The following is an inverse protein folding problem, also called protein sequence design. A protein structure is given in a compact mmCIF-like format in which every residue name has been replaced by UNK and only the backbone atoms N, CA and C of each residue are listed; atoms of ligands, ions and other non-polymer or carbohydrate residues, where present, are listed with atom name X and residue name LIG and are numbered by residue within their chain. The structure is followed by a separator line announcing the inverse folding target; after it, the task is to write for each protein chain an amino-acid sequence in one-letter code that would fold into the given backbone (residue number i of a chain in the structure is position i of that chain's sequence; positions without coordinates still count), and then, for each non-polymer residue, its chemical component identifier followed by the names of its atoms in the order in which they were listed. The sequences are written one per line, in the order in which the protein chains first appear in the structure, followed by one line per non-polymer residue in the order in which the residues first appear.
data_IF_798267722739
#
_entry.id   IF_798267722739
#
_cell.length_a   1.000
_cell.length_b   1.000
_cell.length_c   1.000
_cell.angle_alpha   90.00
_cell.angle_beta   90.00
_cell.angle_gamma   90.00
#
_symmetry.space_group_name_H-M   'P 1'
#
loop_
_entity.id
_entity.type
_entity.pdbx_description
1 polymer ?
#
# COMPACT_ATOMS: atom_id res chain seq x y z
N UNK A 1 -2.83 36.03 7.01
CA UNK A 1 -2.19 35.63 5.42
C UNK A 1 -0.99 34.39 5.31
N UNK A 2 -1.68 33.65 5.47
CA UNK A 2 -0.46 32.15 5.91
C UNK A 2 -0.44 31.85 3.58
N UNK A 3 0.91 32.39 3.24
CA UNK A 3 1.26 32.09 2.19
C UNK A 3 1.03 30.67 1.46
N UNK A 4 0.37 30.52 0.28
CA UNK A 4 -0.43 29.20 -0.20
C UNK A 4 0.50 28.34 -0.41
N UNK A 5 2.51 29.16 -0.61
CA UNK A 5 3.71 28.28 -0.29
C UNK A 5 4.05 27.17 0.75
N UNK A 6 2.98 27.84 1.71
CA UNK A 6 3.74 27.63 3.20
C UNK A 6 2.63 25.80 3.41
N UNK A 7 2.04 25.50 2.83
CA UNK A 7 1.41 24.18 3.83
C UNK A 7 1.54 23.25 3.17
N UNK A 8 1.65 23.23 1.48
CA UNK A 8 1.93 21.74 0.84
C UNK A 8 3.03 22.33 -0.19
N UNK A 9 3.76 21.13 -0.77
CA UNK A 9 4.45 21.27 -1.95
C UNK A 9 3.80 21.59 -2.69
N UNK A 10 4.48 22.67 -3.59
CA UNK A 10 3.95 23.48 -5.12
C UNK A 10 3.82 22.15 -6.37
N UNK A 11 4.89 21.03 -5.84
CA UNK A 11 4.79 20.41 -7.04
C UNK A 11 3.67 19.13 -7.00
N UNK A 12 3.47 18.90 -5.88
CA UNK A 12 2.45 17.78 -5.42
C UNK A 12 0.88 18.40 -6.40
N UNK A 13 0.94 20.07 -5.69
CA UNK A 13 -0.22 21.08 -6.05
C UNK A 13 -0.21 20.95 -7.75
N UNK A 14 0.52 21.11 -8.29
CA UNK A 14 0.63 21.10 -9.69
C UNK A 14 0.14 19.96 -10.23
N UNK A 15 0.43 19.13 -10.03
CA UNK A 15 0.30 17.17 -10.00
C UNK A 15 -1.06 17.29 -10.11
N UNK A 16 -1.79 17.52 -8.97
CA UNK A 16 -2.95 16.97 -8.57
C UNK A 16 -4.07 18.07 -9.59
N UNK A 17 -3.93 19.62 -10.15
CA UNK A 17 -4.57 20.75 -10.86
C UNK A 17 -4.32 20.03 -12.00
N UNK A 18 -3.51 19.24 -12.63
CA UNK A 18 -2.95 19.08 -14.02
C UNK A 18 -3.11 17.60 -14.31
N UNK A 19 -3.74 16.43 -13.27
CA UNK A 19 -3.81 15.38 -13.59
C UNK A 19 -5.33 14.52 -12.89
N UNK A 20 -6.06 15.01 -13.76
CA UNK A 20 -7.39 14.74 -13.74
C UNK A 20 -7.39 12.76 -13.07
N UNK A 21 -7.06 12.03 -13.70
CA UNK A 21 -6.77 10.73 -12.96
C UNK A 21 -6.82 10.19 -11.83
N UNK A 22 -5.18 11.61 -11.47
CA UNK A 22 -4.45 11.40 -9.85
C UNK A 22 -5.97 11.89 -9.25
N UNK A 23 -6.57 12.94 -9.33
CA UNK A 23 -6.95 13.84 -8.70
C UNK A 23 -8.69 12.87 -8.39
N UNK A 24 -9.07 12.40 -9.85
CA UNK A 24 -10.59 11.31 -9.53
C UNK A 24 -9.85 10.41 -8.03
N UNK A 25 -8.94 9.59 -7.98
CA UNK A 25 -8.65 9.03 -6.76
C UNK A 25 -8.78 9.86 -5.45
N UNK A 26 -8.73 10.82 -4.98
CA UNK A 26 -9.01 11.86 -4.10
C UNK A 26 -10.51 11.91 -3.77
N UNK A 27 -11.10 11.99 -4.96
CA UNK A 27 -12.76 12.12 -4.83
C UNK A 27 -13.67 11.28 -4.16
N UNK A 28 -13.28 10.05 -5.42
CA UNK A 28 -13.77 8.39 -5.66
C UNK A 28 -13.73 7.87 -3.93
N UNK A 29 -12.29 8.42 -3.65
CA UNK A 29 -11.89 7.58 -2.18
C UNK A 29 -12.57 8.24 -1.12
N UNK A 30 -13.16 9.86 -1.00
CA UNK A 30 -13.90 10.59 -0.32
C UNK A 30 -15.41 10.13 -0.76
N UNK A 31 -15.89 9.63 -1.56
CA UNK A 31 -17.23 9.01 -2.08
C UNK A 31 -17.27 7.81 -1.60
N UNK A 32 -17.13 6.71 -0.83
CA UNK A 32 -17.47 5.58 -0.47
C UNK A 32 -18.67 5.73 0.43
N UNK A 33 -19.11 6.61 0.74
CA UNK A 33 -20.17 6.73 1.68
C UNK A 33 -21.53 7.23 0.74
N UNK A 34 -22.31 6.56 0.73
CA UNK A 34 -23.88 6.48 0.61
C UNK A 34 -23.94 8.46 -0.29
N UNK A 35 -23.56 8.96 -0.04
CA UNK A 35 -23.31 10.36 -0.50
C UNK A 35 -22.00 11.15 -1.14
N UNK A 36 -22.65 12.00 -1.99
CA UNK A 36 -21.21 12.89 -2.02
C UNK A 36 -20.76 13.80 -0.35
N UNK A 37 -19.62 13.18 -0.12
CA UNK A 37 -19.14 14.51 1.00
C UNK A 37 -17.60 15.22 1.23
N UNK A 38 -17.85 16.24 0.23
CA UNK A 38 -17.05 17.34 -0.19
C UNK A 38 -15.86 17.16 0.96
N UNK A 39 -16.94 17.20 2.61
CA UNK A 39 -15.73 17.63 3.68
C UNK A 39 -14.80 16.12 3.64
N UNK A 40 -15.53 14.86 3.62
CA UNK A 40 -14.00 14.13 3.13
C UNK A 40 -13.05 14.10 2.24
N UNK A 41 -13.22 14.51 1.22
CA UNK A 41 -12.66 14.42 0.02
C UNK A 41 -11.37 15.63 0.68
N UNK A 42 -12.57 16.77 1.31
CA UNK A 42 -11.27 17.96 1.49
C UNK A 42 -10.01 17.41 2.10
N UNK A 43 -11.17 16.57 3.71
CA UNK A 43 -9.98 16.26 4.62
C UNK A 43 -9.05 15.73 4.15
N UNK A 44 -9.11 14.16 3.43
CA UNK A 44 -8.08 13.17 2.76
C UNK A 44 -6.69 13.89 2.22
N UNK A 45 -7.56 14.85 1.11
CA UNK A 45 -6.28 16.13 0.19
C UNK A 45 -5.73 16.60 1.41
N UNK A 46 -5.76 17.70 2.39
CA UNK A 46 -5.64 18.21 2.71
C UNK A 46 -4.60 17.21 3.57
N UNK A 47 -4.87 16.16 4.47
CA UNK A 47 -4.02 15.42 5.29
C UNK A 47 -2.80 14.76 4.21
N UNK A 48 -3.33 14.23 3.16
CA UNK A 48 -2.36 13.87 2.24
C UNK A 48 -1.20 14.97 1.74
N UNK A 49 -1.45 15.68 1.18
CA UNK A 49 -0.90 17.04 0.88
C UNK A 49 0.39 17.62 2.17
N UNK A 50 -0.32 17.99 3.58
CA UNK A 50 0.91 18.00 4.20
C UNK A 50 1.77 16.99 4.89
N UNK A 51 0.98 15.41 4.80
CA UNK A 51 2.24 14.38 4.77
C UNK A 51 3.36 14.43 3.88
N UNK A 52 3.00 14.63 2.89
CA UNK A 52 3.70 14.30 1.71
C UNK A 52 4.70 15.56 1.55
N UNK A 53 4.62 16.98 1.87
CA UNK A 53 5.15 17.94 2.21
C UNK A 53 6.08 17.16 3.59
N UNK A 54 5.72 17.15 4.76
CA UNK A 54 6.56 16.62 5.61
C UNK A 54 7.46 15.39 5.38
N UNK A 55 7.07 14.78 5.03
CA UNK A 55 8.13 13.57 4.41
C UNK A 55 8.59 13.60 2.93
N UNK A 56 8.78 14.66 2.60
CA UNK A 56 9.74 14.89 1.13
C UNK A 56 9.48 13.83 0.33
N UNK A 57 8.04 13.75 0.16
CA UNK A 57 7.39 12.60 -0.88
C UNK A 57 7.72 12.73 -2.32
N UNK A 58 7.59 14.00 -2.32
CA UNK A 58 8.07 14.42 -4.13
C UNK A 58 9.50 13.88 -4.36
N UNK A 59 10.40 13.95 -3.50
CA UNK A 59 12.20 13.74 -3.69
C UNK A 59 12.73 11.83 -4.09
N UNK A 60 11.50 11.81 -3.37
CA UNK A 60 11.45 9.93 -2.93
C UNK A 60 12.10 9.30 -4.58
N UNK A 61 13.23 8.56 -4.43
CA UNK A 61 13.45 7.97 -5.57
C UNK A 61 14.54 6.41 -5.45
N UNK A 62 14.52 5.81 -6.38
CA UNK A 62 15.74 4.78 -6.42
C UNK A 62 17.07 5.60 -5.50
N UNK A 63 17.75 6.20 -6.11
CA UNK A 63 18.97 7.06 -5.14
C UNK A 63 19.00 7.39 -3.48
N UNK A 64 17.99 7.27 -3.21
CA UNK A 64 17.84 7.50 -2.11
C UNK A 64 17.75 5.93 -1.11
N UNK A 65 17.49 4.94 -1.44
CA UNK A 65 17.81 4.14 -1.14
C UNK A 65 18.96 2.74 -1.49
N UNK A 66 19.72 2.08 0.06
CA UNK A 66 20.56 1.22 -0.64
C UNK A 66 20.38 -0.04 -1.15
N UNK A 67 20.77 -1.13 -2.00
CA UNK A 67 20.55 -2.02 -3.23
C UNK A 67 19.64 -3.23 -2.04
N UNK A 68 20.03 -3.20 -0.76
CA UNK A 68 19.56 -4.31 -0.55
C UNK A 68 18.13 -4.00 0.48
N UNK A 69 17.85 -3.03 0.28
CA UNK A 69 16.00 -2.75 0.50
C UNK A 69 15.40 -3.40 -0.49
N UNK A 70 15.84 -3.86 -2.09
CA UNK A 70 15.68 -4.20 -2.95
C UNK A 70 15.94 -6.00 -2.95
N UNK A 71 17.10 -6.47 -2.36
CA UNK A 71 17.63 -7.76 -2.82
C UNK A 71 17.07 -8.71 -1.80
N UNK A 72 16.38 -8.01 -0.80
CA UNK A 72 15.79 -8.16 0.49
C UNK A 72 14.33 -8.82 0.39
N UNK A 73 13.71 -8.32 -0.62
CA UNK A 73 12.54 -8.37 -1.20
C UNK A 73 11.56 -8.85 -0.52
N UNK A 74 11.81 -7.83 0.90
CA UNK A 74 10.04 -7.07 1.70
C UNK A 74 9.46 -6.40 1.16
N UNK A 75 9.60 -5.91 0.18
CA UNK A 75 8.62 -5.08 -1.22
C UNK A 75 9.11 -5.11 -2.01
N UNK A 76 8.03 -6.02 -2.98
CA UNK A 76 8.44 -5.57 -4.41
C UNK A 76 6.97 -5.74 -5.72
N UNK A 77 7.16 -5.10 -6.53
CA UNK A 77 5.74 -5.19 -7.60
C UNK A 77 6.14 -6.26 -8.38
N UNK A 78 5.56 -7.65 -8.76
CA UNK A 78 5.80 -8.72 -9.37
C UNK A 78 4.10 -9.46 -9.89
N UNK A 79 4.37 -9.79 -10.97
CA UNK A 79 3.23 -10.52 -11.64
C UNK A 79 1.80 -9.84 -11.22
N UNK A 80 0.23 -9.98 -12.23
CA UNK A 80 -0.93 -9.29 -12.05
C UNK A 80 -2.18 -10.47 -11.34
N UNK A 81 -2.67 -9.78 -10.81
CA UNK A 81 -4.04 -10.14 -10.35
C UNK A 81 -5.33 -10.82 -11.91
N UNK A 82 -6.41 -11.47 -11.72
CA UNK A 82 -7.47 -11.86 -12.39
C UNK A 82 -7.89 -10.63 -13.35
N UNK A 83 -7.52 -9.18 -12.75
CA UNK A 83 -8.36 -8.28 -13.55
C UNK A 83 -7.63 -7.31 -14.29
N UNK A 84 -5.90 -7.27 -14.36
CA UNK A 84 -4.63 -6.99 -14.39
C UNK A 84 -4.32 -5.72 -13.61
N UNK A 85 -4.82 -5.98 -12.41
CA UNK A 85 -4.07 -5.12 -11.60
C UNK A 85 -2.60 -5.66 -11.65
N UNK A 86 -0.94 -5.12 -11.02
CA UNK A 86 -0.15 -5.29 -10.84
C UNK A 86 -0.23 -5.53 -9.26
N UNK A 87 0.61 -6.40 -8.73
CA UNK A 87 0.45 -6.95 -7.31
C UNK A 87 1.97 -6.78 -6.94
N UNK A 88 1.65 -5.83 -5.57
CA UNK A 88 2.51 -5.56 -4.63
C UNK A 88 2.98 -6.50 -3.62
N UNK A 89 3.95 -7.32 -3.48
CA UNK A 89 4.03 -8.23 -2.54
C UNK A 89 4.64 -7.35 -1.49
N UNK A 90 4.32 -8.08 -0.48
CA UNK A 90 5.05 -7.71 1.06
C UNK A 90 5.07 -9.22 1.66
N UNK A 91 6.44 -9.35 1.78
CA UNK A 91 6.87 -10.67 2.06
C UNK A 91 6.94 -10.43 3.39
N UNK A 92 6.14 -10.66 4.70
CA UNK A 92 5.92 -10.00 6.08
C UNK A 92 7.34 -11.17 6.87
N UNK A 93 7.62 -12.25 6.85
CA UNK A 93 8.68 -13.08 7.31
C UNK A 93 10.34 -11.78 7.48
N UNK A 94 10.27 -11.38 6.00
CA UNK A 94 11.16 -10.75 5.93
C UNK A 94 11.27 -9.23 6.33
N UNK A 95 10.00 -9.16 7.27
CA UNK A 95 10.30 -7.62 8.08
C UNK A 95 10.45 -8.37 9.11
N UNK A 96 11.93 -7.99 10.04
CA UNK A 96 12.59 -8.58 11.27
C UNK A 96 12.03 -6.79 12.13
N UNK A 97 11.20 -6.81 13.24
CA UNK A 97 10.93 -6.26 14.16
C UNK A 97 12.68 -5.38 14.95
N UNK A 98 12.90 -4.35 14.92
CA UNK A 98 13.80 -3.69 15.94
C UNK A 98 15.49 -3.94 15.03
N UNK A 99 15.35 -4.99 13.47
CA UNK A 99 17.06 -4.77 12.63
C UNK A 99 16.98 -3.71 11.42
N UNK A 100 15.79 -3.10 10.80
CA UNK A 100 15.26 -1.83 10.65
C UNK A 100 14.76 -0.50 11.24
N UNK A 101 15.48 0.45 10.30
CA UNK A 101 14.77 1.65 11.46
C UNK A 101 13.29 1.74 10.72
N UNK A 102 12.23 1.76 11.32
CA UNK A 102 11.01 1.86 10.59
C UNK A 102 10.97 3.02 9.70
N UNK A 103 11.01 4.47 10.07
CA UNK A 103 11.28 4.93 8.96
C UNK A 103 12.32 4.68 7.57
N UNK A 104 12.84 4.18 7.70
CA UNK A 104 13.26 3.50 6.69
C UNK A 104 12.57 2.50 5.68
N UNK A 105 11.97 2.04 6.53
CA UNK A 105 10.95 1.39 6.11
C UNK A 105 9.96 1.82 5.33
N UNK A 106 8.93 2.55 6.04
CA UNK A 106 7.88 3.40 6.05
C UNK A 106 8.34 4.42 4.61
N UNK A 107 9.91 4.81 4.15
CA UNK A 107 9.93 5.43 3.46
C UNK A 107 10.29 4.60 2.18
N UNK A 108 10.76 3.20 2.27
CA UNK A 108 10.45 1.97 1.06
C UNK A 108 9.12 1.85 0.73
N UNK A 109 8.35 2.11 1.21
CA UNK A 109 7.28 1.53 1.01
C UNK A 109 6.58 2.76 0.31
N UNK A 110 6.50 3.83 0.55
CA UNK A 110 6.25 5.12 -0.35
C UNK A 110 6.70 5.27 -0.98
N UNK A 111 8.03 4.93 -1.68
CA UNK A 111 9.19 5.14 -2.75
C UNK A 111 8.26 3.98 -3.59
N UNK A 112 7.80 2.71 -3.26
CA UNK A 112 7.24 1.88 -3.93
C UNK A 112 5.40 2.22 -4.88
N UNK A 113 4.71 2.95 -3.26
CA UNK A 113 3.98 3.33 -3.84
C UNK A 113 3.83 5.09 -4.97
N UNK A 114 4.56 5.50 -4.67
CA UNK A 114 5.06 6.96 -5.44
C UNK A 114 5.58 6.57 -6.67
N UNK A 115 6.10 5.66 -6.64
CA UNK A 115 7.00 5.31 -8.29
C UNK A 115 5.83 4.62 -9.11
N UNK A 116 4.82 3.76 -8.49
CA UNK A 116 4.03 2.86 -9.21
C UNK A 116 2.79 4.57 -9.47
N UNK A 117 2.12 5.16 -9.03
CA UNK A 117 1.07 6.24 -9.12
C UNK A 117 1.78 7.36 -9.98
N UNK A 118 2.98 7.70 -9.97
CA UNK A 118 3.65 8.36 -11.01
C UNK A 118 3.29 8.31 -12.04
N UNK A 119 3.65 7.08 -12.47
CA UNK A 119 3.67 6.28 -14.00
C UNK A 119 2.42 5.71 -14.59
N UNK A 120 1.56 5.57 -13.34
CA UNK A 120 0.01 5.17 -13.68
C UNK A 120 -1.18 5.59 -12.81
N UNK A 121 -0.94 7.14 -13.08
CA UNK A 121 -2.32 7.71 -12.37
C UNK A 121 -3.54 7.12 -12.49
N UNK A 122 -4.19 6.94 -11.34
CA UNK A 122 -5.65 6.52 -11.50
C UNK A 122 -5.88 4.86 -11.78
N UNK A 123 -4.87 4.29 -11.61
CA UNK A 123 -4.90 2.86 -11.69
C UNK A 123 -4.47 2.23 -10.50
N UNK A 124 -5.33 1.16 -9.96
CA UNK A 124 -5.39 0.39 -9.00
C UNK A 124 -3.94 -0.52 -8.69
N UNK A 125 -3.68 -1.07 -7.24
CA UNK A 125 -2.74 -2.40 -6.85
C UNK A 125 -3.66 -3.49 -6.42
N UNK A 126 -3.07 -4.74 -6.57
CA UNK A 126 -3.53 -5.52 -5.54
C UNK A 126 -2.37 -5.49 -4.56
N UNK A 127 -2.33 -5.37 -3.07
CA UNK A 127 -1.11 -5.72 -1.99
C UNK A 127 -1.49 -6.81 -1.75
N UNK A 128 -0.32 -7.87 -1.78
CA UNK A 128 -0.22 -8.95 -0.96
C UNK A 128 0.84 -9.07 -0.14
N UNK A 129 0.02 -9.12 1.06
CA UNK A 129 0.94 -10.21 2.12
C UNK A 129 0.84 -11.30 2.54
N UNK A 130 2.30 -11.65 2.08
CA UNK A 130 2.30 -13.24 1.89
C UNK A 130 3.30 -13.57 3.95
N UNK A 131 2.63 -14.15 4.32
CA UNK A 131 2.80 -14.01 5.83
C UNK A 131 2.83 -15.68 6.18
N UNK A 132 3.32 -16.33 4.95
CA UNK A 132 4.29 -17.58 5.33
C UNK A 132 5.37 -17.67 5.68
N UNK A 133 5.22 -18.60 7.13
CA UNK A 133 6.79 -18.43 7.74
C UNK A 133 6.59 -17.42 8.71
N UNK A 134 5.90 -16.25 8.20
CA UNK A 134 5.74 -15.16 9.52
C UNK A 134 5.15 -15.38 11.10
N UNK A 135 6.28 -14.99 11.70
CA UNK A 135 5.73 -14.87 13.41
C UNK A 135 5.45 -13.64 14.18
N UNK A 136 5.07 -13.31 15.06
CA UNK A 136 5.41 -12.47 16.09
C UNK A 136 6.09 -11.38 16.12
N UNK A 137 7.63 -12.10 15.86
CA UNK A 137 8.38 -11.36 15.37
C UNK A 137 8.43 -10.60 14.34
N UNK A 138 7.91 -10.68 13.12
CA UNK A 138 7.28 -9.95 12.28
C UNK A 138 6.38 -8.94 12.35
N UNK A 139 6.17 -8.80 13.45
CA UNK A 139 5.11 -7.86 13.56
C UNK A 139 5.49 -6.38 14.34
N UNK A 140 5.25 -5.78 13.44
CA UNK A 140 6.08 -4.49 13.73
C UNK A 140 4.37 -3.64 13.94
N UNK A 141 3.89 -2.79 14.73
CA UNK A 141 2.58 -2.20 14.55
C UNK A 141 2.92 -0.66 14.18
N UNK A 142 3.88 -0.18 14.19
CA UNK A 142 4.06 1.32 13.74
C UNK A 142 4.14 0.90 12.02
N UNK A 143 4.94 0.07 11.61
CA UNK A 143 4.76 -0.03 10.02
C UNK A 143 3.21 -0.68 9.85
N UNK A 144 2.28 -1.35 10.38
CA UNK A 144 1.08 -1.81 10.15
C UNK A 144 0.39 -0.90 9.92
N UNK A 145 0.38 0.44 11.39
CA UNK A 145 -0.27 1.48 11.26
C UNK A 145 -0.22 2.43 9.75
N UNK A 146 1.37 2.72 9.52
CA UNK A 146 1.84 3.34 8.31
C UNK A 146 0.87 2.72 7.07
N UNK A 147 1.16 1.53 6.76
CA UNK A 147 0.28 0.94 5.95
C UNK A 147 -1.11 0.99 6.22
N UNK A 148 -1.75 1.06 6.60
CA UNK A 148 -3.44 1.33 6.95
C UNK A 148 -3.59 2.78 6.73
N UNK A 149 -2.66 4.04 7.41
CA UNK A 149 -2.50 4.99 7.12
C UNK A 149 -2.21 5.56 5.26
N UNK A 150 -1.40 4.84 4.80
CA UNK A 150 -1.35 5.03 3.18
C UNK A 150 -2.12 4.21 2.53
N UNK A 151 -2.84 3.43 2.97
CA UNK A 151 -4.12 2.86 1.99
C UNK A 151 -5.54 3.93 2.35
N UNK A 152 -5.80 4.73 3.82
CA UNK A 152 -7.01 5.20 3.77
C UNK A 152 -6.84 6.63 3.63
N UNK A 153 -5.50 7.74 3.60
CA UNK A 153 -5.31 8.43 3.79
C UNK A 153 -4.50 8.87 2.81
N UNK A 154 -2.75 8.65 2.71
CA UNK A 154 -1.68 9.32 2.27
C UNK A 154 -2.15 8.91 0.72
N UNK A 155 -2.70 7.23 -0.27
CA UNK A 155 -2.54 7.50 -1.15
C UNK A 155 -4.15 6.76 -1.77
N UNK A 156 -4.78 7.96 -1.49
CA UNK A 156 -6.35 7.53 -1.67
C UNK A 156 -6.85 6.75 -2.71
N UNK A 157 -7.16 6.02 -3.12
CA UNK A 157 -8.00 5.35 -4.17
C UNK A 157 -6.65 4.44 -4.95
N UNK A 158 -5.65 4.35 -4.35
CA UNK A 158 -4.76 3.42 -5.20
C UNK A 158 -5.42 1.69 -4.83
N UNK A 159 -5.92 1.20 -3.60
CA UNK A 159 -5.55 0.03 -3.63
C UNK A 159 -7.60 -0.54 -4.26
N UNK A 160 -7.06 -1.78 -5.03
CA UNK A 160 -8.40 -2.50 -5.35
C UNK A 160 -8.71 -3.58 -4.19
N UNK A 161 -7.73 -4.10 -3.77
CA UNK A 161 -8.40 -4.89 -2.68
C UNK A 161 -6.82 -6.07 -1.90
N UNK A 162 -7.08 -6.55 -1.01
CA UNK A 162 -5.72 -6.85 -0.27
C UNK A 162 -5.77 -8.50 0.08
N UNK A 163 -4.71 -8.73 -0.08
CA UNK A 163 -3.95 -10.53 -0.07
C UNK A 163 -3.93 -10.35 0.91
N UNK A 164 -4.39 -11.35 2.09
CA UNK A 164 -4.05 -12.14 3.57
C UNK A 164 -3.50 -13.84 3.34
N UNK A 165 -2.42 -13.50 2.42
CA UNK A 165 -1.94 -15.10 2.37
C UNK A 165 -1.15 -15.86 3.20
N UNK A 166 -1.91 -17.01 3.68
CA UNK A 166 -1.57 -17.95 5.04
C UNK A 166 -1.31 -17.11 5.93
N UNK A 167 -2.36 -16.45 6.90
CA UNK A 167 -2.64 -15.55 7.80
C UNK A 167 -2.24 -16.82 8.99
N UNK A 168 -1.07 -16.81 9.71
CA UNK A 168 -1.08 -17.85 10.87
C UNK A 168 -1.92 -17.56 11.96
N UNK A 169 -2.69 -18.87 12.73
CA UNK A 169 -3.89 -18.52 13.87
C UNK A 169 -3.20 -18.09 14.66
N UNK A 170 -2.00 -18.37 15.34
CA UNK A 170 -1.50 -17.39 16.24
C UNK A 170 -2.08 -15.57 15.92
N UNK A 171 -1.70 -14.98 14.49
CA UNK A 171 -2.04 -13.54 14.47
C UNK A 171 -3.09 -12.69 14.47
N UNK A 172 -3.94 -14.11 14.79
CA UNK A 172 -5.40 -13.49 15.10
C UNK A 172 -6.05 -12.24 16.19
N UNK A 173 -5.08 -12.78 17.01
CA UNK A 173 -5.36 -12.06 18.21
C UNK A 173 -4.84 -10.63 17.94
N UNK A 174 -3.62 -10.42 17.47
CA UNK A 174 -3.19 -9.10 16.75
C UNK A 174 -3.86 -8.58 16.16
N UNK A 175 -4.32 -9.45 14.82
CA UNK A 175 -5.62 -9.09 13.96
C UNK A 175 -7.02 -7.95 14.83
N UNK A 176 -7.41 -8.92 15.59
CA UNK A 176 -8.35 -7.96 15.89
C UNK A 176 -7.82 -6.82 16.73
N UNK A 177 -6.94 -6.34 17.53
CA UNK A 177 -6.21 -5.07 17.18
C UNK A 177 -6.27 -4.27 16.23
N UNK A 178 -5.63 -5.02 15.27
CA UNK A 178 -5.25 -3.97 13.96
C UNK A 178 -6.76 -3.34 13.46
N UNK A 179 -7.45 -4.14 13.37
CA UNK A 179 -8.60 -4.06 12.93
C UNK A 179 -9.77 -2.87 13.93
N UNK A 180 -9.07 -2.20 14.86
CA UNK A 180 -9.72 -1.02 15.51
C UNK A 180 -8.98 0.04 14.75
N UNK A 181 -8.11 -0.31 13.95
CA UNK A 181 -7.36 1.31 13.76
C UNK A 181 -7.84 1.89 12.05
N UNK A 182 -8.95 0.36 11.53
CA UNK A 182 -9.19 0.36 10.29
C UNK A 182 -10.40 1.22 10.18
N UNK A 183 -11.34 2.11 9.11
CA UNK A 183 -12.53 2.01 9.23
C UNK A 183 -13.04 0.99 8.45
N UNK A 184 -14.50 0.97 9.05
CA UNK A 184 -15.66 0.54 8.99
C UNK A 184 -15.96 -0.37 7.40
N UNK A 185 -15.44 0.61 6.56
CA UNK A 185 -15.25 0.01 5.55
C UNK A 185 -14.56 -0.78 4.54
N UNK A 186 -13.01 -0.95 5.68
CA UNK A 186 -11.80 -1.29 5.34
C UNK A 186 -12.12 -2.27 5.23
N UNK A 187 -12.78 -3.22 5.58
CA UNK A 187 -13.18 -4.98 5.72
C UNK A 187 -13.55 -5.23 4.45
N UNK A 188 -14.27 -4.65 3.62
CA UNK A 188 -14.58 -4.91 2.29
C UNK A 188 -13.34 -5.18 0.94
N UNK A 189 -11.96 -4.75 1.73
CA UNK A 189 -10.87 -4.74 0.61
C UNK A 189 -10.25 -5.58 1.19
N UNK A 190 -10.12 -6.78 2.08
CA UNK A 190 -9.47 -7.25 2.93
C UNK A 190 -9.67 -8.86 2.68
N UNK A 191 -8.97 -9.66 1.99
CA UNK A 191 -9.34 -10.66 1.36
C UNK A 191 -8.43 -12.05 2.27
N UNK A 192 -8.87 -12.84 2.94
CA UNK A 192 -8.03 -13.68 3.42
C UNK A 192 -7.85 -14.84 2.96
N UNK A 193 -6.91 -16.05 2.17
CA UNK A 193 -6.61 -16.45 1.12
C UNK A 193 -5.84 -17.74 1.73
N UNK A 194 -5.33 -18.85 1.19
CA UNK A 194 -4.74 -19.66 1.52
C UNK A 194 -4.14 -20.32 0.42
N UNK A 195 -3.40 -21.60 0.26
CA UNK A 195 -2.96 -22.02 -1.49
C UNK A 195 -4.10 -22.92 -1.76
N UNK A 196 -5.32 -22.87 -1.79
CA UNK A 196 -6.46 -23.44 -2.19
C UNK A 196 -7.24 -22.48 -2.80
N UNK A 197 -7.52 -20.80 -2.18
CA UNK A 197 -8.48 -20.29 -2.37
C UNK A 197 -7.48 -18.59 -3.47
N UNK A 198 -6.37 -18.84 -3.44
CA UNK A 198 -5.81 -17.61 -3.60
C UNK A 198 -5.53 -17.26 -5.37
N UNK A 199 -5.92 -18.82 -5.82
CA UNK A 199 -6.19 -18.99 -7.41
C UNK A 199 -7.50 -18.37 -7.73
N UNK A 200 -8.64 -17.75 -6.88
CA UNK A 200 -9.79 -17.71 -7.02
C UNK A 200 -9.27 -15.85 -7.35
N UNK A 201 -8.26 -15.25 -6.93
CA UNK A 201 -7.84 -14.11 -7.30
C UNK A 201 -6.22 -13.76 -8.33
N UNK A 202 -5.58 -14.64 -8.30
CA UNK A 202 -4.49 -14.81 -9.25
C UNK A 202 -4.54 -15.96 -10.23
N UNK A 203 -4.15 -15.96 -11.43
CA UNK A 203 -4.08 -17.32 -11.86
C UNK A 203 -2.92 -17.70 -11.69
N UNK A 204 -2.74 -19.16 -12.14
CA UNK A 204 -1.63 -20.31 -12.07
C UNK A 204 -0.38 -19.18 -12.11
N UNK A 205 -0.47 -19.26 -13.63
CA UNK A 205 0.66 -18.96 -14.61
C UNK A 205 1.09 -17.26 -14.46
N UNK A 206 0.68 -16.39 -13.40
CA UNK A 206 0.44 -15.32 -12.49
C UNK A 206 1.22 -15.32 -10.89
N UNK A 207 1.09 -16.59 -10.15
CA UNK A 207 1.36 -17.31 -9.17
C UNK A 207 2.31 -17.56 -9.11
N UNK A 208 3.41 -17.43 -7.77
CA UNK A 208 4.63 -18.00 -7.65
C UNK A 208 4.43 -19.48 -7.38
N UNK A 209 5.88 -20.41 -7.59
CA UNK A 209 5.76 -21.53 -7.48
C UNK A 209 5.66 -21.78 -5.79
N UNK A 210 6.24 -20.87 -4.78
CA UNK A 210 5.92 -20.94 -3.21
C UNK A 210 4.81 -20.78 -2.95
N UNK A 211 3.77 -20.20 -3.62
CA UNK A 211 2.50 -20.34 -3.04
C UNK A 211 1.45 -21.14 -4.19
N UNK A 212 2.02 -22.25 -4.92
CA UNK A 212 1.34 -23.01 -5.55
C UNK A 212 1.02 -22.51 -7.19
N UNK A 213 1.47 -21.98 -7.52
CA UNK A 213 1.37 -21.46 -8.95
C UNK A 213 2.48 -21.82 -10.09
N UNK A 214 2.17 -21.62 -11.01
CA UNK A 214 3.38 -21.97 -12.45
C UNK A 214 4.27 -20.78 -12.99
N UNK A 215 4.28 -19.27 -12.46
CA UNK A 215 4.55 -18.37 -12.70
C UNK A 215 6.49 -18.58 -13.16
N UNK A 216 6.94 -17.69 -13.92
CA UNK A 216 8.23 -17.98 -13.90
C UNK A 216 9.02 -17.31 -13.28
N UNK A 217 10.04 -17.86 -12.45
CA UNK A 217 11.04 -17.21 -11.50
C UNK A 217 11.92 -16.48 -11.87
N UNK A 218 12.04 -16.53 -12.95
CA UNK A 218 13.38 -15.63 -13.68
C UNK A 218 13.13 -14.35 -13.52
N UNK A 219 13.87 -13.43 -12.94
CA UNK A 219 13.69 -12.00 -12.45
C UNK A 219 14.23 -11.09 -13.54
#
# INVERSE_FOLDING_TARGET
QISEGEVYDQRDIERFNKNDEYTLMFIQHGQFATSFNQDRAFHIFDESMRWRKQHNVYDVSTSTFPAEYFDRKIIYYKNYDKFNHPILHFVVRNLRKGHEDNEAIKRFITYNFETYIRENPGKHIVVLFDMSEAGIGNLDYDIVKFIIASMQTYYPGLLAYLLMFKMPFLLSAAWRLIRTWMSSEADRFIKFTDTKTITDYISLDQLSKRMGGTADESE
#
